data_IF_977338559595
#
_entry.id   IF_977338559595
#
_cell.length_a   1.000
_cell.length_b   1.000
_cell.length_c   1.000
_cell.angle_alpha   90.00
_cell.angle_beta   90.00
_cell.angle_gamma   90.00
#
_symmetry.space_group_name_H-M   'P 1'
#
loop_
_entity.id
_entity.type
_entity.pdbx_description
1 polymer ?
#
# COMPACT_ATOMS: atom_id res chain seq x y z
N UNK A 1 23.48 -0.05 14.24
CA UNK A 1 22.89 -1.34 14.02
C UNK A 1 22.06 -1.14 15.49
N UNK A 2 20.91 -2.15 15.22
CA UNK A 2 20.01 -2.42 16.74
C UNK A 2 19.82 -3.80 16.28
N UNK A 3 20.17 -4.42 17.30
CA UNK A 3 19.93 -5.82 17.56
C UNK A 3 18.77 -5.96 18.44
N UNK A 4 17.46 -6.80 18.38
CA UNK A 4 16.47 -7.77 19.02
C UNK A 4 17.21 -8.98 19.14
N UNK A 5 16.54 -9.91 19.86
CA UNK A 5 16.62 -10.99 20.55
C UNK A 5 15.47 -11.49 20.91
N UNK A 6 14.54 -12.61 19.89
CA UNK A 6 13.34 -12.95 20.28
C UNK A 6 13.84 -14.93 21.06
N UNK A 7 13.19 -14.65 21.71
CA UNK A 7 13.44 -15.90 22.63
C UNK A 7 12.03 -16.55 22.92
N UNK A 8 11.88 -17.79 22.89
CA UNK A 8 10.65 -18.70 23.27
C UNK A 8 9.91 -18.40 21.43
N UNK A 9 10.35 -18.46 20.53
CA UNK A 9 9.75 -18.48 19.61
C UNK A 9 9.28 -19.76 19.48
N UNK A 10 8.06 -20.31 18.60
CA UNK A 10 7.20 -21.25 18.51
C UNK A 10 8.17 -21.84 17.24
N UNK A 11 8.32 -23.04 17.50
CA UNK A 11 9.08 -24.14 16.28
C UNK A 11 8.59 -23.93 15.15
N UNK A 12 7.26 -24.08 15.18
CA UNK A 12 5.84 -24.16 13.68
C UNK A 12 6.46 -22.47 13.42
N UNK A 13 6.01 -21.29 14.00
CA UNK A 13 6.46 -20.00 13.76
C UNK A 13 7.91 -19.82 12.61
N UNK A 14 8.76 -20.42 13.44
CA UNK A 14 10.33 -20.28 12.61
C UNK A 14 10.55 -20.83 11.40
N UNK A 15 9.53 -22.05 11.10
CA UNK A 15 9.44 -23.00 10.43
C UNK A 15 8.87 -22.52 9.25
N UNK A 16 7.77 -21.95 8.98
CA UNK A 16 6.92 -20.46 8.39
C UNK A 16 7.65 -19.54 7.98
N UNK A 17 8.71 -19.27 8.63
CA UNK A 17 9.75 -18.07 8.37
C UNK A 17 10.61 -18.14 7.38
N UNK A 18 11.34 -19.43 7.46
CA UNK A 18 12.22 -20.05 7.01
C UNK A 18 11.90 -19.88 5.68
N UNK A 19 10.38 -20.61 5.24
CA UNK A 19 9.85 -21.10 4.47
C UNK A 19 9.34 -19.80 3.24
N UNK A 20 9.00 -18.95 4.07
CA UNK A 20 8.76 -17.55 3.57
C UNK A 20 9.86 -17.15 2.92
N UNK A 21 11.16 -17.07 3.71
CA UNK A 21 12.17 -16.41 3.38
C UNK A 21 12.97 -17.41 2.36
N UNK A 22 12.65 -18.41 1.75
CA UNK A 22 13.11 -19.26 0.36
C UNK A 22 12.33 -18.99 -0.40
N UNK A 23 10.74 -18.44 -0.52
CA UNK A 23 10.01 -18.26 -1.23
C UNK A 23 10.19 -16.67 -1.75
N UNK A 24 11.01 -15.71 -0.90
CA UNK A 24 11.34 -14.49 -1.39
C UNK A 24 12.79 -14.37 -1.59
N UNK A 25 12.99 -15.58 -1.54
CA UNK A 25 15.12 -15.41 -2.10
C UNK A 25 15.92 -14.77 -1.17
N UNK A 26 15.63 -14.64 0.26
CA UNK A 26 15.99 -14.30 1.20
C UNK A 26 16.69 -14.76 2.55
N UNK A 27 17.79 -14.40 3.24
CA UNK A 27 17.68 -15.16 4.07
C UNK A 27 16.64 -14.84 5.42
N UNK A 28 16.67 -16.01 6.26
CA UNK A 28 15.41 -15.77 7.27
C UNK A 28 15.48 -14.20 7.93
N UNK A 29 16.73 -14.34 8.38
CA UNK A 29 17.29 -12.86 9.05
C UNK A 29 16.66 -11.56 8.19
N UNK A 30 16.53 -11.31 6.77
CA UNK A 30 16.53 -9.91 5.84
C UNK A 30 14.78 -10.68 5.83
N UNK A 31 14.07 -11.39 5.63
CA UNK A 31 12.97 -11.24 5.65
C UNK A 31 12.08 -10.91 7.04
N UNK A 32 12.53 -11.43 8.06
CA UNK A 32 12.22 -10.94 9.94
C UNK A 32 12.58 -9.78 9.46
N UNK A 33 13.38 -9.00 9.29
CA UNK A 33 13.79 -8.19 9.13
C UNK A 33 12.81 -6.99 8.38
N UNK A 34 12.54 -7.50 7.35
CA UNK A 34 11.42 -6.79 6.34
C UNK A 34 9.94 -6.64 6.79
N UNK A 35 9.61 -8.01 7.42
CA UNK A 35 8.24 -8.00 8.39
C UNK A 35 8.08 -6.96 8.84
N UNK A 36 8.65 -6.78 10.20
CA UNK A 36 8.85 -6.18 11.60
C UNK A 36 9.14 -4.65 10.71
N UNK A 37 9.47 -4.13 9.45
CA UNK A 37 9.88 -2.70 8.97
C UNK A 37 8.33 -2.37 8.54
N UNK A 38 7.84 -3.36 7.74
CA UNK A 38 6.17 -3.22 7.40
C UNK A 38 5.05 -3.48 8.57
N UNK A 39 5.72 -4.02 9.55
CA UNK A 39 4.44 -3.78 10.50
C UNK A 39 4.69 -2.62 11.14
N UNK A 40 5.66 -1.73 11.21
CA UNK A 40 5.95 -0.72 11.96
C UNK A 40 5.64 0.33 10.87
N UNK A 41 5.91 0.14 9.75
CA UNK A 41 5.98 1.53 8.91
C UNK A 41 4.66 2.63 8.57
N UNK A 42 3.98 2.41 9.32
CA UNK A 42 3.06 3.93 9.87
C UNK A 42 2.59 3.60 11.37
N UNK A 43 3.35 3.03 11.99
CA UNK A 43 3.28 3.55 13.07
C UNK A 43 3.07 5.12 14.12
N UNK A 44 4.08 6.14 13.25
CA UNK A 44 4.47 7.30 13.49
C UNK A 44 3.39 7.92 12.24
N UNK A 45 3.07 7.61 11.72
CA UNK A 45 2.55 8.23 10.66
C UNK A 45 1.06 7.37 10.03
N UNK A 46 0.40 7.04 10.64
CA UNK A 46 -1.32 6.85 9.73
C UNK A 46 -1.10 6.33 8.20
N UNK A 47 -1.81 6.30 7.74
CA UNK A 47 -2.18 6.52 6.17
C UNK A 47 -3.26 7.49 6.59
N UNK A 48 -2.38 8.80 5.53
CA UNK A 48 -3.74 9.84 5.26
C UNK A 48 -4.78 9.10 4.97
N UNK A 49 -5.94 9.92 5.38
CA UNK A 49 -7.07 9.43 4.83
C UNK A 49 -7.31 10.01 3.91
N UNK A 50 -7.92 8.50 2.78
CA UNK A 50 -8.18 8.31 1.96
C UNK A 50 -8.79 9.61 0.99
N UNK A 51 -9.41 10.82 1.42
CA UNK A 51 -10.24 11.30 0.83
C UNK A 51 -9.23 13.14 0.76
N UNK A 52 -8.31 12.90 2.16
CA UNK A 52 -7.38 14.04 2.54
C UNK A 52 -6.15 13.85 0.81
N UNK A 53 -6.27 12.58 0.87
CA UNK A 53 -5.08 12.13 -0.27
C UNK A 53 -5.57 12.56 -1.84
N UNK A 54 -7.03 11.98 -1.85
CA UNK A 54 -7.30 12.44 -3.15
C UNK A 54 -7.19 13.74 -3.53
N UNK A 55 -8.00 14.49 -2.38
CA UNK A 55 -8.02 16.32 -2.82
C UNK A 55 -7.17 16.69 -2.50
N UNK A 56 -5.58 16.05 -1.89
CA UNK A 56 -4.29 16.57 -2.27
C UNK A 56 -3.67 16.58 -3.41
N UNK A 57 -4.02 15.51 -4.56
CA UNK A 57 -3.73 15.07 -5.99
C UNK A 57 -4.06 16.74 -6.65
N UNK A 58 -5.25 16.82 -6.16
CA UNK A 58 -6.17 17.99 -7.58
C UNK A 58 -5.96 19.00 -6.76
N UNK A 59 -5.67 19.43 -5.51
CA UNK A 59 -5.36 20.62 -5.10
C UNK A 59 -5.24 21.59 -5.94
N UNK A 60 -4.46 21.47 -7.43
CA UNK A 60 -3.96 22.33 -8.20
C UNK A 60 -4.43 22.39 -9.41
N UNK A 61 -5.72 20.97 -9.29
CA UNK A 61 -6.34 21.08 -10.88
C UNK A 61 -8.07 21.19 -10.03
N UNK A 62 -8.57 22.31 -10.02
CA UNK A 62 -10.01 22.66 -10.38
C UNK A 62 -10.10 22.68 -11.48
N UNK A 63 -11.67 23.19 -11.17
CA UNK A 63 -12.74 23.25 -12.61
C UNK A 63 -12.76 24.23 -12.64
N UNK A 64 -12.41 24.77 -14.38
CA UNK A 64 -12.50 26.09 -15.10
C UNK A 64 -13.93 26.46 -15.48
N UNK A 65 -14.54 25.88 -15.04
CA UNK A 65 -15.96 26.06 -15.06
C UNK A 65 -16.84 25.14 -14.85
N UNK A 66 -18.01 25.04 -14.87
CA UNK A 66 -19.19 24.16 -13.60
C UNK A 66 -19.62 22.57 -14.52
N UNK A 67 -19.56 21.74 -13.75
CA UNK A 67 -19.99 20.36 -14.43
C UNK A 67 -21.35 20.60 -14.92
N UNK A 68 -21.68 20.29 -16.37
CA UNK A 68 -22.66 20.80 -16.43
C UNK A 68 -23.77 19.22 -16.31
N UNK A 69 -25.27 19.59 -15.90
CA UNK A 69 -26.25 18.77 -15.22
C UNK A 69 -26.18 17.47 -16.38
N UNK A 70 -26.09 15.82 -16.31
CA UNK A 70 -26.55 15.54 -16.94
C UNK A 70 -27.26 14.41 -16.91
N UNK A 71 -28.49 14.69 -15.98
CA UNK A 71 -29.51 14.08 -15.63
C UNK A 71 -30.67 13.93 -17.28
N UNK A 72 -30.88 12.87 -17.75
CA UNK A 72 -32.26 12.62 -18.70
C UNK A 72 -30.65 12.61 -20.07
N UNK A 73 -29.56 12.13 -20.22
CA UNK A 73 -28.66 12.24 -21.34
C UNK A 73 -28.41 10.86 -21.20
N UNK A 74 -28.22 10.14 -22.68
CA UNK A 74 -28.56 8.94 -22.56
C UNK A 74 -26.24 8.79 -22.60
N UNK A 75 -26.18 7.84 -21.68
CA UNK A 75 -25.13 6.73 -21.79
C UNK A 75 -24.19 6.63 -22.81
N UNK A 76 -23.10 7.43 -22.73
CA UNK A 76 -22.15 7.08 -23.98
C UNK A 76 -21.31 6.36 -23.63
N UNK A 77 -20.27 5.11 -24.47
CA UNK A 77 -19.51 4.14 -23.92
C UNK A 77 -18.74 5.53 -24.44
N UNK A 78 -17.38 5.46 -23.80
CA UNK A 78 -16.09 6.40 -24.11
C UNK A 78 -15.60 5.35 -25.49
N UNK A 79 -14.94 5.96 -26.39
CA UNK A 79 -14.39 5.79 -27.36
C UNK A 79 -12.56 6.29 -27.32
N UNK A 80 -12.08 5.00 -27.36
CA UNK A 80 -10.58 4.60 -27.06
C UNK A 80 -10.13 4.89 -28.63
N UNK A 81 -9.27 5.79 -28.81
CA UNK A 81 -8.55 5.14 -30.65
C UNK A 81 -7.36 4.31 -29.77
N UNK A 82 -6.83 3.18 -30.74
CA UNK A 82 -6.38 2.59 -31.19
C UNK A 82 -4.65 3.77 -31.47
N UNK A 83 -3.54 3.40 -30.23
CA UNK A 83 -2.62 3.75 -30.53
C UNK A 83 -1.18 2.84 -30.87
#
# INVERSE_FOLDING_TARGET
MAQILIRQLEDDTKAKLQRLARQHGRSTEEEVREILRNAVRHVDNPPGRLGSRIASRFKGVGLTEDIPELRGQPVQPAQFNES
#
